data_IF_612017210871
#
_entry.id   IF_612017210871
#
_cell.length_a   1.000
_cell.length_b   1.000
_cell.length_c   1.000
_cell.angle_alpha   90.00
_cell.angle_beta   90.00
_cell.angle_gamma   90.00
#
_symmetry.space_group_name_H-M   'P 1'
#
loop_
_entity.id
_entity.type
_entity.pdbx_description
1 polymer ?
#
# COMPACT_ATOMS: atom_id res chain seq x y z
N UNK A 1 3.16 17.20 16.99
CA UNK A 1 3.02 17.63 16.20
C UNK A 1 2.17 17.29 15.25
N UNK A 2 1.03 17.62 14.74
CA UNK A 2 0.17 17.35 14.47
C UNK A 2 0.62 17.03 12.76
N UNK A 3 0.66 16.21 12.06
CA UNK A 3 0.86 16.10 10.78
C UNK A 3 0.23 14.74 9.52
N UNK A 4 -0.22 15.06 8.33
CA UNK A 4 -1.00 14.18 7.87
C UNK A 4 -1.01 12.70 8.06
N UNK A 5 -1.32 11.60 8.18
CA UNK A 5 -1.29 10.27 8.16
C UNK A 5 -0.05 9.58 7.38
N UNK A 6 -0.03 10.15 5.89
CA UNK A 6 0.69 9.70 5.13
C UNK A 6 2.29 9.26 5.25
N UNK A 7 2.60 10.98 6.32
CA UNK A 7 3.76 11.35 6.43
C UNK A 7 4.17 10.12 7.79
N UNK A 8 3.21 9.74 8.66
CA UNK A 8 3.22 9.08 9.64
C UNK A 8 3.46 7.51 8.95
N UNK A 9 3.20 6.76 8.05
CA UNK A 9 3.29 5.61 7.04
C UNK A 9 4.46 5.67 6.28
N UNK A 10 4.94 6.66 5.96
CA UNK A 10 6.16 7.10 5.27
C UNK A 10 7.55 6.90 6.41
N UNK A 11 7.25 7.35 7.82
CA UNK A 11 8.38 6.62 8.75
C UNK A 11 7.67 5.45 9.27
N UNK A 12 7.17 4.69 9.58
CA UNK A 12 6.45 3.35 9.36
C UNK A 12 7.08 2.38 8.87
N UNK A 13 7.02 2.87 7.16
CA UNK A 13 7.45 2.20 6.15
C UNK A 13 8.67 1.99 6.17
N UNK A 14 10.14 3.04 6.45
CA UNK A 14 11.14 3.22 6.58
C UNK A 14 11.61 2.32 7.68
N UNK A 15 11.37 2.25 9.06
CA UNK A 15 11.47 1.83 10.10
C UNK A 15 11.14 0.05 9.71
N UNK A 16 10.18 -0.31 9.49
CA UNK A 16 9.76 -1.46 8.41
C UNK A 16 11.13 -1.62 7.90
N UNK A 17 11.69 -1.25 6.97
CA UNK A 17 12.83 -1.72 5.78
C UNK A 17 13.86 -1.95 7.05
N UNK A 18 14.21 -1.11 7.89
CA UNK A 18 15.56 -1.84 9.21
C UNK A 18 15.33 -2.90 9.74
N UNK A 19 14.11 -3.22 9.64
CA UNK A 19 13.69 -4.54 10.39
C UNK A 19 13.06 -5.61 9.84
N UNK A 20 12.85 -5.58 8.46
CA UNK A 20 12.66 -6.27 7.42
C UNK A 20 13.45 -6.16 6.16
N UNK A 21 14.17 -7.13 5.81
CA UNK A 21 15.12 -7.03 5.05
C UNK A 21 14.57 -7.67 3.58
N UNK A 22 13.67 -8.32 3.71
CA UNK A 22 12.72 -8.93 2.52
C UNK A 22 11.23 -8.23 2.17
N UNK A 23 11.30 -7.08 2.66
CA UNK A 23 10.59 -6.22 2.62
C UNK A 23 10.78 -5.32 1.59
N UNK A 24 9.91 -5.43 0.12
CA UNK A 24 9.62 -5.22 -1.52
C UNK A 24 8.74 -4.64 -1.54
N UNK A 25 8.58 -3.19 -1.94
CA UNK A 25 6.94 -2.53 -2.69
C UNK A 25 7.34 -1.11 -3.31
N UNK A 26 6.21 -0.34 -3.63
CA UNK A 26 6.44 0.78 -4.60
C UNK A 26 4.93 1.27 -4.66
N UNK A 27 4.66 2.50 -5.87
CA UNK A 27 3.67 2.66 -6.39
C UNK A 27 3.34 2.71 -7.72
N UNK A 28 2.40 3.30 -7.89
CA UNK A 28 1.57 3.48 -8.92
C UNK A 28 1.95 5.15 -9.20
N UNK A 29 3.16 5.49 -9.91
CA UNK A 29 3.84 6.68 -10.50
C UNK A 29 3.66 8.00 -9.06
N UNK A 30 2.95 7.35 -7.89
CA UNK A 30 2.82 8.64 -7.21
C UNK A 30 3.45 7.83 -5.64
N UNK A 31 4.58 7.36 -5.68
CA UNK A 31 5.52 7.65 -4.82
C UNK A 31 6.18 8.89 -3.91
N UNK A 32 6.16 10.20 -4.72
CA UNK A 32 6.54 11.28 -3.97
C UNK A 32 5.61 12.03 -3.18
N UNK A 33 3.92 11.39 -3.78
CA UNK A 33 2.98 12.22 -3.14
C UNK A 33 2.79 11.45 -1.98
N UNK A 34 2.31 9.85 -2.14
CA UNK A 34 1.94 8.87 -1.35
C UNK A 34 2.90 8.93 -0.01
N UNK A 35 4.33 8.96 -0.35
CA UNK A 35 5.61 8.91 0.67
C UNK A 35 6.05 7.95 1.19
N UNK A 36 5.34 6.70 -0.18
CA UNK A 36 6.16 5.33 -0.02
C UNK A 36 7.19 5.09 -0.73
N UNK A 37 8.19 5.60 -0.60
CA UNK A 37 9.80 5.14 -0.86
C UNK A 37 10.72 5.46 0.16
N UNK A 38 11.10 3.89 0.01
CA UNK A 38 11.97 3.16 1.02
C UNK A 38 13.03 4.66 0.73
N UNK A 39 13.89 4.84 1.84
CA UNK A 39 15.35 5.41 1.69
C UNK A 39 16.05 4.59 1.54
N UNK A 40 17.28 5.42 0.56
CA UNK A 40 18.30 3.95 0.64
C UNK A 40 18.28 2.76 0.50
N UNK A 41 16.88 2.33 0.09
CA UNK A 41 16.56 0.86 -0.51
C UNK A 41 16.84 0.55 -1.34
N UNK A 42 17.31 1.51 -2.55
CA UNK A 42 17.62 1.81 -4.30
C UNK A 42 16.05 1.17 -4.78
N UNK A 43 16.55 1.82 -6.44
CA UNK A 43 15.19 1.15 -7.10
C UNK A 43 15.60 -0.03 -7.62
N UNK A 44 14.75 -0.93 -7.79
CA UNK A 44 14.44 -1.92 -8.51
C UNK A 44 14.51 -2.32 -10.13
N UNK A 45 15.73 -2.78 -10.67
CA UNK A 45 15.77 -2.80 -11.76
C UNK A 45 16.95 -3.18 -12.90
N UNK A 46 17.13 -3.55 -14.18
CA UNK A 46 17.93 -4.03 -14.74
C UNK A 46 19.42 -4.04 -14.29
N UNK A 47 19.65 -2.80 -13.70
CA UNK A 47 20.99 -2.36 -13.51
C UNK A 47 21.04 -2.63 -11.55
N UNK A 48 19.92 -2.73 -10.89
CA UNK A 48 19.76 -3.02 -9.20
C UNK A 48 18.83 -4.14 -9.41
N UNK A 49 19.02 -5.64 -9.15
CA UNK A 49 17.71 -6.63 -8.58
C UNK A 49 18.04 -6.53 -7.40
N UNK A 50 19.03 -5.62 -6.82
CA UNK A 50 18.69 -5.68 -4.97
C UNK A 50 17.95 -4.51 -4.72
N UNK A 51 17.45 -3.50 -5.29
CA UNK A 51 16.61 -2.61 -5.08
C UNK A 51 15.11 -2.89 -4.64
N UNK A 52 15.09 -2.11 -3.50
CA UNK A 52 13.84 -2.23 -2.79
C UNK A 52 12.28 -1.90 -3.28
N UNK A 53 12.88 -0.88 -4.19
CA UNK A 53 11.59 0.24 -4.54
C UNK A 53 11.14 -0.34 -5.93
N UNK A 54 10.00 -0.66 -6.28
CA UNK A 54 9.38 -1.04 -7.62
C UNK A 54 8.38 0.14 -8.41
N UNK A 55 8.44 0.43 -9.13
CA UNK A 55 8.00 1.45 -9.65
C UNK A 55 7.44 0.93 -10.90
N UNK A 56 6.10 1.12 -10.96
CA UNK A 56 4.99 0.44 -11.46
C UNK A 56 4.44 1.00 -12.76
N UNK A 57 4.34 2.86 -12.74
CA UNK A 57 3.91 3.11 -13.33
C UNK A 57 2.34 3.39 -13.24
N UNK A 58 1.71 4.23 -14.54
CA UNK A 58 0.31 4.51 -14.30
C UNK A 58 -0.23 3.33 -14.58
N UNK A 59 -0.44 1.58 -13.92
CA UNK A 59 -0.89 0.53 -13.77
C UNK A 59 -1.52 0.49 -12.68
N UNK A 60 -2.36 0.55 -11.97
CA UNK A 60 -2.95 0.09 -10.58
C UNK A 60 -3.19 -1.40 -10.62
N UNK A 61 -3.83 -1.98 -11.58
CA UNK A 61 -4.48 -3.26 -11.56
C UNK A 61 -2.95 -4.20 -11.88
N UNK A 62 -2.22 -4.02 -12.84
CA UNK A 62 -1.27 -4.86 -12.55
C UNK A 62 0.39 -4.44 -11.52
N UNK A 63 -0.04 -2.83 -10.93
CA UNK A 63 0.39 -3.56 -9.71
C UNK A 63 0.54 -4.09 -8.68
N UNK A 64 -1.11 -4.18 -8.79
CA UNK A 64 -1.88 -5.11 -7.56
C UNK A 64 -1.77 -6.71 -7.77
N UNK A 65 -1.78 -6.93 -9.16
CA UNK A 65 -1.49 -8.34 -9.89
C UNK A 65 -0.12 -8.99 -9.27
N UNK A 66 0.71 -7.84 -10.14
CA UNK A 66 2.36 -7.90 -9.33
C UNK A 66 2.81 -8.33 -7.50
N UNK A 67 1.98 -7.53 -7.08
CA UNK A 67 1.94 -7.75 -5.21
C UNK A 67 1.52 -9.08 -5.05
N UNK A 68 0.17 -8.97 -5.95
CA UNK A 68 0.15 -10.85 -5.85
C UNK A 68 0.75 -12.09 -6.02
N UNK A 69 1.42 -11.96 -6.97
CA UNK A 69 2.72 -12.53 -7.73
C UNK A 69 3.63 -12.72 -6.54
N UNK A 70 4.36 -11.60 -6.35
CA UNK A 70 5.29 -11.61 -5.14
C UNK A 70 4.62 -12.53 -3.78
N UNK A 71 3.59 -11.95 -3.19
CA UNK A 71 3.15 -12.89 -1.83
C UNK A 71 3.30 -14.20 -2.51
N UNK A 72 2.66 -14.55 -3.69
CA UNK A 72 2.13 -16.18 -3.50
C UNK A 72 3.26 -16.81 -3.91
N UNK A 73 4.73 -16.12 -4.88
CA UNK A 73 5.69 -16.66 -4.44
C UNK A 73 6.56 -16.91 -3.14
N UNK A 74 6.18 -16.04 -2.51
CA UNK A 74 6.57 -15.91 -0.90
C UNK A 74 7.67 -15.89 -1.10
N UNK A 75 8.81 -15.86 0.50
CA UNK A 75 9.73 -15.35 0.90
C UNK A 75 10.20 -13.97 0.88
N UNK A 76 9.00 -12.91 0.12
CA UNK A 76 8.88 -11.36 0.33
C UNK A 76 7.75 -10.93 0.93
N UNK A 77 7.92 -9.51 1.53
CA UNK A 77 6.43 -8.95 2.15
C UNK A 77 6.62 -7.63 0.88
N UNK A 78 5.51 -7.56 0.49
CA UNK A 78 5.20 -6.29 -0.70
C UNK A 78 4.17 -5.49 0.08
N UNK A 79 4.05 -4.11 -0.19
CA UNK A 79 3.46 -3.30 -0.18
C UNK A 79 3.29 -2.81 -1.63
N UNK A 80 1.87 -2.23 -1.60
CA UNK A 80 1.28 -1.45 -3.15
C UNK A 80 1.09 0.26 -2.80
N UNK A 81 1.42 0.68 -3.21
CA UNK A 81 0.46 2.48 -3.05
C UNK A 81 0.27 2.70 -4.23
N UNK A 82 -1.01 3.70 -3.80
CA UNK A 82 -1.54 4.67 -4.58
C UNK A 82 -2.67 5.76 -3.75
N UNK A 83 -3.13 6.36 -4.67
CA UNK A 83 -4.38 7.09 -4.33
C UNK A 83 -5.44 6.43 -4.07
N UNK A 84 -6.11 6.53 -2.70
CA UNK A 84 -7.66 5.79 -2.48
C UNK A 84 -8.38 5.60 -3.31
N UNK A 85 -8.95 6.38 -4.04
CA UNK A 85 -9.42 6.67 -5.38
C UNK A 85 -9.42 5.54 -6.33
N UNK A 86 -8.52 5.31 -6.63
CA UNK A 86 -7.68 4.70 -7.89
C UNK A 86 -7.73 3.01 -7.21
N UNK A 87 -8.15 2.75 -6.26
CA UNK A 87 -8.77 1.35 -5.56
C UNK A 87 -9.20 1.07 -6.56
N UNK A 88 -10.27 1.80 -7.42
CA UNK A 88 -10.97 1.24 -8.25
C UNK A 88 -10.33 0.18 -9.26
N UNK A 89 -9.45 0.98 -9.58
CA UNK A 89 -8.75 0.06 -10.72
C UNK A 89 -7.90 -1.01 -10.39
N UNK A 90 -7.73 -1.24 -8.97
CA UNK A 90 -6.49 -2.32 -8.15
C UNK A 90 -7.65 -3.55 -7.72
N UNK A 91 -8.88 -2.47 -7.55
CA UNK A 91 -10.14 -3.71 -7.08
C UNK A 91 -9.75 -4.86 -7.23
N UNK A 92 -9.86 -5.55 -8.60
CA UNK A 92 -10.15 -6.90 -9.09
C UNK A 92 -9.13 -7.75 -8.30
N UNK A 93 -8.07 -7.35 -8.96
CA UNK A 93 -7.03 -7.78 -8.18
C UNK A 93 -6.57 -8.13 -6.16
N UNK A 94 -6.94 -6.98 -5.62
CA UNK A 94 -7.32 -7.04 -4.38
C UNK A 94 -8.07 -8.06 -3.85
N UNK A 95 -8.98 -8.07 -4.61
CA UNK A 95 -10.45 -9.17 -4.24
C UNK A 95 -9.95 -10.40 -4.85
N UNK A 96 -9.14 -11.13 -5.60
CA UNK A 96 -8.29 -12.20 -5.64
C UNK A 96 -7.21 -12.20 -4.70
N UNK A 97 -6.52 -11.53 -4.09
CA UNK A 97 -5.38 -11.51 -2.58
C UNK A 97 -6.22 -12.32 -2.10
N UNK A 98 -7.63 -11.30 -1.30
CA UNK A 98 -8.30 -11.76 -0.59
C UNK A 98 -8.92 -13.18 -0.63
N UNK A 99 -9.16 -14.28 -1.81
CA UNK A 99 -9.36 -15.43 -2.60
C UNK A 99 -8.83 -16.10 -2.01
N UNK A 100 -7.16 -15.53 -2.64
CA UNK A 100 -5.87 -16.47 -2.34
C UNK A 100 -5.86 -16.69 -1.09
N UNK A 101 -5.48 -15.79 -0.36
CA UNK A 101 -5.18 -15.55 1.30
C UNK A 101 -3.78 -14.82 1.43
N UNK A 102 -3.47 -14.02 0.07
CA UNK A 102 -2.64 -13.16 0.13
C UNK A 102 -1.84 -12.27 1.11
N UNK A 103 -1.42 -12.12 1.72
CA UNK A 103 -0.66 -10.85 2.58
C UNK A 103 -0.19 -9.64 1.98
N UNK A 104 -1.02 -9.18 0.83
CA UNK A 104 -0.62 -8.01 0.56
C UNK A 104 -1.03 -6.68 1.42
N UNK A 105 0.00 -6.09 1.27
CA UNK A 105 -0.29 -4.67 1.96
C UNK A 105 -0.10 -3.63 1.85
N UNK A 106 -1.14 -2.73 0.81
CA UNK A 106 -2.09 -1.75 0.48
C UNK A 106 -1.95 -0.39 1.03
N UNK A 107 -1.51 0.77 1.11
CA UNK A 107 -0.93 2.07 1.13
C UNK A 107 -1.91 2.82 0.34
N UNK A 108 -2.78 2.99 1.05
CA UNK A 108 -3.49 4.08 0.36
C UNK A 108 -3.98 5.39 0.72
N UNK A 109 -3.50 6.58 0.09
CA UNK A 109 -3.62 7.61 0.37
C UNK A 109 -4.52 8.78 -0.07
N UNK A 110 -4.66 10.19 0.59
CA UNK A 110 -5.54 10.82 -0.48
C UNK A 110 -7.06 10.32 0.20
N UNK A 111 -7.35 10.00 1.03
CA UNK A 111 -8.37 9.27 1.48
C UNK A 111 -9.60 9.91 1.79
N UNK A 112 -9.72 11.32 1.15
CA UNK A 112 -11.52 11.85 1.68
C UNK A 112 -11.66 12.70 0.51
N UNK A 113 -12.52 13.80 0.73
CA UNK A 113 -13.08 14.45 0.37
C UNK A 113 -11.87 16.23 0.42
N UNK A 114 -11.25 15.92 1.36
CA UNK A 114 -10.29 17.09 1.87
C UNK A 114 -8.78 16.99 1.02
N UNK A 115 -8.72 16.28 0.15
CA UNK A 115 -7.76 15.98 -0.84
C UNK A 115 -7.56 17.12 -1.45
N UNK A 116 -8.40 18.48 -1.95
CA UNK A 116 -8.62 19.96 -2.02
C UNK A 116 -8.70 20.20 -3.58
N UNK A 117 -7.07 20.71 -3.98
CA UNK A 117 -7.41 20.95 -5.43
C UNK A 117 -7.90 20.13 -6.44
N UNK A 118 -7.33 18.80 -6.07
CA UNK A 118 -7.45 18.10 -7.23
C UNK A 118 -8.77 17.38 -7.57
N UNK A 119 -9.80 17.68 -6.90
CA UNK A 119 -10.78 17.66 -7.16
C UNK A 119 -11.64 16.51 -7.12
N UNK A 120 -12.74 16.46 -7.35
CA UNK A 120 -13.99 15.55 -7.74
C UNK A 120 -13.54 14.19 -8.44
N UNK A 121 -12.38 14.17 -8.99
CA UNK A 121 -11.90 13.05 -9.63
C UNK A 121 -10.55 12.42 -9.00
N UNK A 122 -10.40 12.48 -7.62
CA UNK A 122 -9.59 12.21 -6.90
C UNK A 122 -9.92 12.08 -5.45
N UNK A 123 -11.34 12.61 -4.99
CA UNK A 123 -11.73 12.40 -3.91
C UNK A 123 -12.63 11.19 -4.13
N UNK A 124 -12.11 10.45 -3.03
CA UNK A 124 -12.82 8.94 -2.33
C UNK A 124 -14.36 9.20 -1.64
N UNK A 125 -14.93 8.29 -2.08
CA UNK A 125 -16.35 8.51 -1.62
C UNK A 125 -16.65 6.74 -0.93
N UNK A 126 -17.13 6.11 -2.34
CA UNK A 126 -17.37 4.52 -1.81
C UNK A 126 -16.40 3.43 -2.00
N UNK A 127 -15.17 4.28 -2.22
CA UNK A 127 -14.28 3.03 -1.82
C UNK A 127 -13.95 2.33 -0.73
N UNK A 128 -14.20 3.61 0.25
CA UNK A 128 -13.61 2.23 1.96
C UNK A 128 -15.11 1.37 2.06
N UNK A 129 -16.40 1.62 1.81
CA UNK A 129 -17.74 0.58 1.85
C UNK A 129 -17.23 -0.40 0.75
N UNK A 130 -16.48 0.06 -0.33
CA UNK A 130 -16.35 -1.45 -1.35
C UNK A 130 -15.15 -1.71 -1.04
N UNK A 131 -14.55 -1.45 -0.03
CA UNK A 131 -13.40 -2.33 0.21
C UNK A 131 -13.61 -3.11 1.66
N UNK A 132 -14.19 -2.59 2.32
CA UNK A 132 -14.97 -3.62 3.91
C UNK A 132 -15.86 -4.23 3.12
N UNK A 133 -16.53 -4.13 2.33
CA UNK A 133 -17.46 -5.41 1.22
C UNK A 133 -16.71 -6.39 1.32
N UNK A 134 -15.49 -6.35 0.72
CA UNK A 134 -15.11 -8.08 0.53
C UNK A 134 -14.49 -8.87 1.74
N UNK A 135 -14.80 -9.81 1.67
CA UNK A 135 -14.70 -11.18 2.26
C UNK A 135 -12.89 -11.16 2.35
N UNK A 136 -12.35 -11.63 4.13
CA UNK A 136 -11.26 -11.49 3.96
C UNK A 136 -10.23 -10.65 3.75
N UNK A 137 -10.74 -8.71 3.53
CA UNK A 137 -10.30 -8.33 3.23
C UNK A 137 -9.64 -7.34 4.41
N UNK A 138 -8.62 -6.94 5.21
CA UNK A 138 -8.93 -6.01 6.51
C UNK A 138 -8.33 -4.54 6.18
N UNK A 139 -9.44 -3.72 6.90
CA UNK A 139 -8.64 -2.08 5.90
C UNK A 139 -9.10 -1.47 7.31
N UNK A 140 -7.40 -0.29 7.41
CA UNK A 140 -7.49 -0.07 8.97
C UNK A 140 -7.71 1.51 8.43
N UNK A 141 -8.19 2.27 9.12
CA UNK A 141 -7.96 3.95 8.79
C UNK A 141 -7.66 4.43 10.01
N UNK A 142 -6.13 4.49 10.00
CA UNK A 142 -5.53 5.13 11.25
C UNK A 142 -5.60 6.65 11.12
N UNK A 143 -5.90 6.79 12.66
CA UNK A 143 -6.35 8.63 12.29
C UNK A 143 -4.80 9.41 13.57
N UNK A 144 -3.88 8.39 13.94
CA UNK A 144 -2.49 9.14 14.92
C UNK A 144 -1.44 8.03 14.55
N UNK A 145 -0.33 8.35 15.28
CA UNK A 145 0.83 7.48 14.74
C UNK A 145 1.09 6.57 15.54
N UNK A 146 0.01 6.41 16.45
CA UNK A 146 0.32 4.81 17.32
C UNK A 146 -0.80 3.95 16.68
N UNK A 147 -1.85 4.02 15.94
CA UNK A 147 -2.54 3.73 15.30
C UNK A 147 -2.00 3.46 13.73
N UNK A 148 -1.31 4.41 12.94
CA UNK A 148 -0.82 4.53 11.97
C UNK A 148 0.46 3.10 11.79
N UNK A 149 0.80 3.07 13.41
CA UNK A 149 2.28 1.73 13.96
C UNK A 149 1.78 0.39 14.51
N UNK A 150 0.69 0.77 14.76
CA UNK A 150 -0.46 -0.82 14.96
C UNK A 150 -0.73 -1.19 13.93
N UNK A 151 -1.27 -0.61 12.84
CA UNK A 151 -1.82 -0.84 11.48
C UNK A 151 -0.91 -1.60 10.60
N UNK A 152 0.46 -0.81 10.86
CA UNK A 152 1.29 -1.12 9.59
C UNK A 152 2.07 -2.30 10.64
N UNK A 153 1.80 -2.89 11.68
CA UNK A 153 2.39 -3.98 12.92
C UNK A 153 1.43 -5.37 12.07
N UNK A 154 0.33 -5.33 12.31
CA UNK A 154 -1.00 -6.04 11.94
C UNK A 154 -0.67 -6.38 10.19
N UNK A 155 -0.52 -5.44 9.20
CA UNK A 155 -0.39 -5.83 8.39
C UNK A 155 0.61 -7.02 7.88
N UNK A 156 2.14 -6.36 8.62
CA UNK A 156 3.38 -6.86 8.10
C UNK A 156 3.18 -8.34 8.49
N UNK A 157 2.97 -8.55 9.83
CA UNK A 157 2.21 -9.60 9.75
C UNK A 157 1.00 -10.87 9.89
N UNK A 158 0.50 -10.25 9.08
CA UNK A 158 -0.68 -10.89 8.58
C UNK A 158 0.15 -12.19 7.25
N UNK A 159 -0.49 -13.38 7.71
CA UNK A 159 -0.02 -14.13 6.90
C UNK A 159 -0.89 -15.14 5.71
N UNK A 160 -2.45 -14.43 5.85
CA UNK A 160 -3.47 -14.90 4.98
C UNK A 160 -4.59 -14.37 4.67
N UNK A 161 -4.40 -12.79 5.09
CA UNK A 161 -5.34 -11.53 4.65
C UNK A 161 -4.33 -10.34 4.61
N UNK A 162 -4.82 -9.99 2.98
CA UNK A 162 -4.49 -8.46 2.66
C UNK A 162 -5.18 -7.87 3.40
N UNK A 163 -4.33 -6.46 3.51
CA UNK A 163 -5.01 -5.23 4.72
C UNK A 163 -4.27 -4.58 4.07
N UNK A 164 -5.66 -3.34 4.02
CA UNK A 164 -5.28 -1.40 3.25
C UNK A 164 -5.35 -0.98 5.05
N UNK A 165 -4.13 0.10 4.38
CA UNK A 165 -3.78 1.06 5.42
C UNK A 165 -4.46 2.39 4.81
N UNK A 166 -5.54 3.17 5.29
CA UNK A 166 -6.35 4.15 4.24
C UNK A 166 -6.04 5.43 5.13
#
# INVERSE_FOLDING_TARGET
>A
KEQATRNLSSIMINRLKERLENLIGGSADLAPSNKSYMKDGGDFGKENYRGRNLHFGVRELAMAAIGNGIALHGGLKTYIATFFVFSDYMKPMARLAALMELPVVYVLTHDSIGVGEDGATHEPIEQLAMLRAMPNFQVFRPADATETAVGGYLAVTSKKTPTALV
#
